data_IF_752043329669
#
_entry.id   IF_752043329669
#
_cell.length_a   1.000
_cell.length_b   1.000
_cell.length_c   1.000
_cell.angle_alpha   90.00
_cell.angle_beta   90.00
_cell.angle_gamma   90.00
#
_symmetry.space_group_name_H-M   'P 1'
#
loop_
_entity.id
_entity.type
_entity.pdbx_description
1 polymer ?
#
# COMPACT_ATOMS: atom_id res chain seq x y z
N UNK A 1 -43.04 -8.74 -31.36
CA UNK A 1 -41.33 -9.27 -30.92
C UNK A 1 -41.31 -8.98 -29.27
N UNK A 2 -41.86 -9.57 -28.61
CA UNK A 2 -41.21 -9.26 -27.06
C UNK A 2 -40.04 -9.51 -26.83
N UNK A 3 -38.91 -8.33 -26.51
CA UNK A 3 -37.41 -8.72 -25.82
C UNK A 3 -37.77 -9.08 -24.27
N UNK A 4 -37.45 -10.41 -24.50
CA UNK A 4 -37.52 -11.30 -22.74
C UNK A 4 -36.40 -10.00 -22.00
N UNK A 5 -37.41 -9.68 -21.16
CA UNK A 5 -36.33 -9.28 -20.00
C UNK A 5 -35.34 -9.63 -19.64
N UNK A 6 -34.78 -10.17 -19.23
CA UNK A 6 -33.35 -11.02 -18.60
C UNK A 6 -34.16 -10.02 -16.79
N UNK A 7 -34.30 -11.00 -16.19
CA UNK A 7 -34.69 -10.27 -14.51
C UNK A 7 -33.00 -9.40 -13.95
N UNK A 8 -33.55 -8.27 -13.60
CA UNK A 8 -31.96 -7.38 -12.96
C UNK A 8 -31.53 -8.90 -11.81
N UNK A 9 -30.60 -8.96 -11.56
CA UNK A 9 -29.54 -9.61 -11.06
C UNK A 9 -29.44 -11.26 -11.72
N UNK A 10 -29.64 -11.34 -12.95
CA UNK A 10 -29.33 -12.71 -13.61
C UNK A 10 -28.13 -12.99 -13.83
N UNK A 11 -27.18 -11.75 -13.85
CA UNK A 11 -25.79 -11.54 -13.89
C UNK A 11 -25.13 -11.74 -12.68
N UNK A 12 -23.59 -12.38 -12.80
CA UNK A 12 -23.00 -11.93 -12.51
C UNK A 12 -21.55 -11.04 -12.58
N UNK A 13 -20.98 -10.59 -11.73
CA UNK A 13 -19.71 -9.07 -12.01
C UNK A 13 -18.68 -9.97 -13.31
N UNK A 14 -18.25 -11.50 -12.98
CA UNK A 14 -17.99 -12.21 -14.28
C UNK A 14 -18.71 -12.16 -15.36
N UNK A 15 -19.86 -12.47 -15.85
CA UNK A 15 -20.68 -12.14 -16.92
C UNK A 15 -20.82 -11.27 -17.48
N UNK A 16 -21.11 -10.15 -16.97
CA UNK A 16 -20.98 -8.65 -17.32
C UNK A 16 -20.01 -8.19 -17.81
N UNK A 17 -18.63 -8.43 -17.12
CA UNK A 17 -16.85 -8.17 -17.48
C UNK A 17 -16.66 -8.56 -18.46
N UNK A 18 -17.05 -10.04 -19.09
CA UNK A 18 -16.96 -10.77 -20.22
C UNK A 18 -17.68 -10.41 -21.45
N UNK A 19 -18.80 -9.44 -21.54
CA UNK A 19 -19.41 -8.83 -22.51
C UNK A 19 -18.28 -8.28 -23.40
N UNK A 20 -18.95 -8.44 -24.69
CA UNK A 20 -17.60 -7.90 -25.74
C UNK A 20 -17.80 -6.75 -26.10
N UNK A 21 -18.65 -6.49 -26.00
CA UNK A 21 -19.15 -4.42 -26.49
C UNK A 21 -20.07 -3.92 -25.31
N UNK A 22 -19.60 -2.86 -24.30
CA UNK A 22 -20.18 -2.95 -22.85
C UNK A 22 -19.30 -1.63 -22.43
N UNK A 23 -19.94 -0.64 -21.68
CA UNK A 23 -19.37 0.04 -20.58
C UNK A 23 -18.10 -0.57 -19.85
N UNK A 24 -16.95 0.31 -19.76
CA UNK A 24 -15.41 -0.22 -18.54
C UNK A 24 -16.79 -0.13 -17.32
N UNK A 25 -16.24 -1.42 -16.99
CA UNK A 25 -17.18 -1.02 -15.43
C UNK A 25 -15.44 -1.73 -14.35
N UNK A 26 -15.26 -0.75 -13.05
CA UNK A 26 -14.45 -0.87 -12.38
C UNK A 26 -15.44 -2.33 -11.70
N UNK A 27 -14.75 -3.43 -11.03
CA UNK A 27 -14.95 -4.17 -9.35
C UNK A 27 -14.79 -3.39 -8.44
N UNK A 28 -15.71 -3.75 -7.52
CA UNK A 28 -15.69 -3.35 -6.25
C UNK A 28 -14.93 -4.45 -5.39
N UNK A 29 -13.95 -4.56 -4.73
CA UNK A 29 -13.47 -5.42 -4.42
C UNK A 29 -13.37 -4.81 -2.66
N UNK A 30 -13.80 -6.41 -1.95
CA UNK A 30 -13.38 -6.35 -0.59
C UNK A 30 -11.69 -6.42 0.03
N UNK A 31 -10.94 -5.71 1.11
CA UNK A 31 -9.74 -6.01 1.36
C UNK A 31 -9.40 -7.50 1.22
N UNK A 32 -10.31 -8.20 1.65
CA UNK A 32 -10.12 -9.55 1.87
C UNK A 32 -9.81 -10.37 0.78
N UNK A 33 -10.30 -9.96 -0.29
CA UNK A 33 -10.47 -9.94 -1.71
C UNK A 33 -9.49 -10.14 -2.87
N UNK A 34 -8.77 -8.63 -2.40
CA UNK A 34 -7.29 -8.45 -3.05
C UNK A 34 -5.65 -9.38 -3.44
N UNK A 35 -6.14 -10.02 -2.45
CA UNK A 35 -4.78 -11.62 -2.53
C UNK A 35 -4.66 -12.43 -3.60
N UNK A 36 -6.65 -12.44 -3.51
CA UNK A 36 -6.84 -13.18 -4.59
C UNK A 36 -6.80 -12.88 -6.23
N UNK A 37 -6.72 -11.38 -6.11
CA UNK A 37 -7.38 -10.84 -7.60
C UNK A 37 -5.96 -11.17 -8.36
N UNK A 38 -5.87 -11.48 -10.03
CA UNK A 38 -4.64 -11.65 -10.50
C UNK A 38 -3.97 -10.39 -11.03
N UNK A 39 -4.25 -9.04 -10.49
CA UNK A 39 -3.68 -7.74 -10.69
C UNK A 39 -2.75 -7.75 -9.56
N UNK A 40 -3.30 -7.84 -8.33
CA UNK A 40 -2.44 -8.16 -7.08
C UNK A 40 -1.82 -8.82 -6.83
N UNK A 41 -1.26 -10.27 -7.73
CA UNK A 41 -0.99 -11.17 -7.35
C UNK A 41 0.58 -10.92 -8.40
N UNK A 42 0.34 -9.99 -9.47
CA UNK A 42 1.45 -9.65 -9.93
C UNK A 42 2.96 -9.32 -9.32
N UNK A 43 3.41 -10.50 -9.66
CA UNK A 43 5.28 -9.95 -8.77
C UNK A 43 5.21 -8.50 -8.60
N UNK A 44 5.60 -8.38 -7.06
CA UNK A 44 5.78 -7.23 -6.28
C UNK A 44 4.15 -6.08 -6.35
N UNK A 45 3.13 -6.50 -6.22
CA UNK A 45 2.41 -5.50 -5.99
C UNK A 45 1.61 -5.48 -4.49
N UNK A 46 2.58 -6.85 -3.55
CA UNK A 46 2.11 -6.93 -2.42
C UNK A 46 3.09 -7.55 -2.06
N UNK A 47 3.89 -6.92 -1.06
CA UNK A 47 5.21 -7.08 -0.45
C UNK A 47 4.86 -7.45 0.81
N UNK A 48 5.84 -8.54 1.77
CA UNK A 48 6.21 -8.78 3.13
C UNK A 48 7.36 -7.66 3.77
N UNK A 49 7.31 -7.22 4.75
CA UNK A 49 8.74 -6.42 5.01
C UNK A 49 8.59 -6.76 6.58
N UNK A 50 10.14 -7.61 7.06
CA UNK A 50 10.37 -7.92 8.35
C UNK A 50 10.02 -6.34 9.27
N UNK A 51 9.15 -6.86 10.66
CA UNK A 51 8.93 -5.85 11.26
C UNK A 51 9.36 -6.50 12.69
N UNK A 52 9.54 -5.31 13.64
CA UNK A 52 9.76 -6.33 15.26
C UNK A 52 8.58 -6.77 15.83
N UNK A 53 7.62 -6.10 17.11
CA UNK A 53 6.72 -6.35 17.36
C UNK A 53 5.77 -5.52 16.59
N UNK A 54 4.17 -6.21 15.90
CA UNK A 54 4.27 -7.60 15.78
C UNK A 54 3.96 -8.93 14.80
N UNK A 55 5.39 -8.67 14.16
CA UNK A 55 6.15 -9.04 13.00
C UNK A 55 5.54 -8.83 11.58
N UNK A 56 6.29 -9.34 10.87
CA UNK A 56 6.17 -9.32 9.16
C UNK A 56 4.81 -8.47 8.86
N UNK A 57 5.16 -7.11 8.51
CA UNK A 57 3.89 -6.35 7.84
C UNK A 57 3.89 -6.58 6.20
N UNK A 58 2.56 -6.48 5.74
CA UNK A 58 2.16 -7.36 4.53
C UNK A 58 1.59 -5.84 4.19
N UNK A 59 2.46 -4.77 3.20
CA UNK A 59 1.98 -4.03 2.69
C UNK A 59 1.92 -3.86 1.04
N UNK A 60 1.52 -2.82 0.59
CA UNK A 60 1.87 -2.26 -1.15
C UNK A 60 2.79 -2.61 -1.49
N UNK A 61 3.70 -2.56 -2.72
CA UNK A 61 4.58 -2.11 -3.13
C UNK A 61 4.78 -0.89 -3.45
N UNK A 62 6.24 -0.67 -3.70
CA UNK A 62 6.36 0.60 -4.67
C UNK A 62 5.75 0.53 -5.68
N UNK A 63 4.26 1.58 -5.72
CA UNK A 63 3.26 1.41 -7.09
C UNK A 63 3.89 2.05 -8.29
N UNK A 64 4.85 2.55 -8.53
CA UNK A 64 5.85 2.68 -9.85
C UNK A 64 7.07 2.29 -9.94
N UNK A 65 7.08 1.03 -10.71
CA UNK A 65 8.34 0.17 -10.94
C UNK A 65 9.43 0.87 -12.01
N UNK A 66 10.69 1.25 -11.68
CA UNK A 66 11.36 1.85 -12.91
C UNK A 66 12.29 0.60 -13.31
N UNK A 67 12.49 0.13 -14.57
CA UNK A 67 12.92 -0.46 -15.28
C UNK A 67 14.70 -0.13 -15.12
N UNK A 68 15.48 -1.00 -14.61
CA UNK A 68 16.77 -1.08 -13.95
C UNK A 68 16.86 -0.48 -12.45
N UNK A 69 15.96 0.74 -11.97
CA UNK A 69 16.00 0.74 -10.38
C UNK A 69 15.13 0.40 -10.16
N UNK A 70 14.09 -0.81 -9.61
CA UNK A 70 12.71 -1.39 -8.82
C UNK A 70 13.14 -0.83 -7.08
N UNK A 71 12.29 0.26 -7.12
CA UNK A 71 11.94 0.59 -5.68
C UNK A 71 11.80 -0.19 -5.23
N UNK A 72 12.51 0.18 -3.52
CA UNK A 72 11.84 -1.26 -2.50
C UNK A 72 11.74 -0.54 -1.06
N UNK A 73 11.23 -1.39 -0.30
CA UNK A 73 10.81 -0.86 0.98
C UNK A 73 11.82 -1.47 1.67
N UNK A 74 12.96 -0.36 2.28
CA UNK A 74 13.79 -1.22 3.27
C UNK A 74 13.96 -0.79 4.60
N UNK A 75 12.70 -0.55 5.28
CA UNK A 75 12.38 -0.03 6.33
C UNK A 75 10.66 -0.74 6.52
N UNK A 76 10.16 -0.72 7.81
CA UNK A 76 8.80 -0.46 8.42
C UNK A 76 8.39 0.69 9.63
N UNK A 77 7.78 0.54 10.09
CA UNK A 77 7.63 1.64 10.99
C UNK A 77 8.60 1.74 12.31
N UNK A 78 9.33 2.66 12.09
CA UNK A 78 10.50 2.76 13.62
C UNK A 78 9.27 3.65 14.39
N UNK A 79 10.01 3.56 15.81
CA UNK A 79 9.54 3.45 16.94
C UNK A 79 9.42 5.42 16.76
N UNK A 80 9.00 6.18 17.44
CA UNK A 80 8.91 7.71 17.64
C UNK A 80 10.12 8.08 18.59
N UNK A 81 11.19 9.13 17.97
CA UNK A 81 12.57 9.07 18.34
C UNK A 81 13.56 8.26 17.90
N UNK A 82 13.31 7.16 17.33
CA UNK A 82 14.01 6.26 16.69
C UNK A 82 15.09 7.00 15.97
N UNK A 83 15.48 8.60 15.08
CA UNK A 83 16.04 8.74 14.51
C UNK A 83 16.78 9.84 14.93
N UNK A 84 16.32 10.34 16.94
CA UNK A 84 16.64 11.66 17.32
C UNK A 84 18.13 11.93 17.79
N UNK A 85 18.65 10.98 18.08
CA UNK A 85 20.56 10.70 18.35
C UNK A 85 21.16 10.89 16.70
N UNK A 86 20.61 10.46 15.89
CA UNK A 86 21.16 10.78 14.82
C UNK A 86 20.93 11.97 14.10
N UNK A 87 20.74 13.20 14.58
CA UNK A 87 20.73 14.56 13.79
C UNK A 87 21.38 14.97 12.70
N UNK A 88 20.75 15.12 12.16
CA UNK A 88 21.21 15.10 10.60
C UNK A 88 22.72 15.85 10.69
N UNK A 89 23.75 15.20 9.79
CA UNK A 89 25.12 15.66 9.84
C UNK A 89 25.23 16.25 8.20
N UNK A 90 24.15 17.29 8.96
CA UNK A 90 24.25 18.05 7.10
C UNK A 90 24.77 19.37 8.37
N UNK A 91 25.86 20.26 8.00
CA UNK A 91 26.30 21.87 8.29
C UNK A 91 25.19 22.87 8.11
N UNK A 92 24.41 22.47 8.91
CA UNK A 92 23.84 23.81 9.25
C UNK A 92 24.49 25.30 9.94
N UNK A 93 24.04 26.17 9.84
CA UNK A 93 25.00 26.86 10.52
C UNK A 93 24.88 27.09 11.51
N UNK A 94 25.95 27.46 12.39
CA UNK A 94 26.01 27.00 13.67
C UNK A 94 25.43 27.72 14.73
N UNK A 95 23.98 27.33 15.10
CA UNK A 95 23.20 27.66 16.66
C UNK A 95 23.13 27.22 17.52
N UNK A 96 23.05 27.39 18.91
CA UNK A 96 22.58 26.42 20.05
C UNK A 96 22.11 25.29 19.66
N UNK A 97 22.70 24.27 20.00
CA UNK A 97 22.53 22.95 19.69
C UNK A 97 21.46 22.64 20.70
N UNK A 98 20.42 21.95 19.59
CA UNK A 98 18.82 21.69 19.92
C UNK A 98 19.07 20.15 21.43
N UNK A 99 19.17 20.49 22.38
CA UNK A 99 19.11 19.53 23.63
C UNK A 99 17.50 19.36 23.45
N UNK A 100 17.11 17.91 22.82
CA UNK A 100 15.39 18.18 23.05
C UNK A 100 15.34 17.78 24.79
N UNK A 101 14.24 18.01 24.93
CA UNK A 101 13.80 17.53 26.38
C UNK A 101 13.65 16.10 26.83
N UNK A 102 14.59 15.71 27.50
CA UNK A 102 15.15 14.48 28.25
C UNK A 102 13.54 14.66 29.45
N UNK A 103 12.79 13.51 29.69
CA UNK A 103 12.08 13.60 30.68
C UNK A 103 10.71 14.46 31.11
N UNK A 104 10.46 15.77 30.15
CA UNK A 104 9.49 16.30 30.43
C UNK A 104 8.22 16.32 29.66
N UNK A 105 8.41 15.14 28.61
CA UNK A 105 7.17 14.57 28.10
C UNK A 105 6.61 13.63 28.19
N UNK A 106 6.49 12.79 29.07
CA UNK A 106 5.96 11.59 29.37
C UNK A 106 4.59 11.81 30.16
N UNK A 107 3.51 12.04 29.76
CA UNK A 107 1.95 12.36 30.39
C UNK A 107 1.92 10.47 30.14
#
# INVERSE_FOLDING_TARGET
MSATGVPAGAHTVHTVRAAPVGPVLPVVHTIRALPADKRDRAPGSITEVPDGEPGAARTRHVPRQLAGAPGAIRRTGRPHGADGDEGPTAPGPAGPGIAGPSAAGAR
#
